data_IF_317287349285
#
_entry.id   IF_317287349285
#
_cell.length_a   1.000
_cell.length_b   1.000
_cell.length_c   1.000
_cell.angle_alpha   90.00
_cell.angle_beta   90.00
_cell.angle_gamma   90.00
#
_symmetry.space_group_name_H-M   'P 1'
#
loop_
_entity.id
_entity.type
_entity.pdbx_description
1 polymer ?
#
# COMPACT_ATOMS: atom_id res chain seq x y z
N UNK A 1 -62.75 -47.05 1.48
CA UNK A 1 -62.42 -46.03 2.98
C UNK A 1 -60.61 -46.20 2.73
N UNK A 2 -60.03 -45.14 1.96
CA UNK A 2 -58.55 -45.40 1.74
C UNK A 2 -58.55 -43.93 1.61
N UNK A 3 -58.12 -42.69 2.14
CA UNK A 3 -58.25 -41.98 1.42
C UNK A 3 -57.31 -40.80 1.84
N UNK A 4 -56.98 -40.91 3.82
CA UNK A 4 -57.23 -39.99 4.93
C UNK A 4 -55.73 -39.32 5.26
N UNK A 5 -54.84 -40.43 5.23
CA UNK A 5 -53.66 -40.23 5.59
C UNK A 5 -52.15 -39.89 4.34
N UNK A 6 -52.59 -39.40 3.51
CA UNK A 6 -51.44 -38.81 2.88
C UNK A 6 -51.60 -37.37 3.16
N UNK A 7 -52.52 -36.24 3.27
CA UNK A 7 -52.46 -34.79 3.49
C UNK A 7 -52.02 -34.10 4.63
N UNK A 8 -52.14 -34.82 5.47
CA UNK A 8 -51.31 -34.60 7.22
C UNK A 8 -50.08 -34.59 6.93
N UNK A 9 -49.18 -35.20 5.79
CA UNK A 9 -47.56 -35.29 5.73
C UNK A 9 -47.26 -34.28 5.06
N UNK A 10 -48.35 -33.45 4.14
CA UNK A 10 -47.60 -32.52 3.24
C UNK A 10 -48.32 -31.36 3.87
N UNK A 11 -48.71 -31.37 5.07
CA UNK A 11 -49.29 -29.80 5.45
C UNK A 11 -48.16 -29.21 6.61
N UNK A 12 -47.74 -30.72 7.40
CA UNK A 12 -46.29 -30.09 8.19
C UNK A 12 -45.23 -30.07 7.47
N UNK A 13 -45.09 -30.29 6.43
CA UNK A 13 -43.72 -29.79 5.76
C UNK A 13 -44.09 -28.21 5.14
N UNK A 14 -45.36 -27.70 5.06
CA UNK A 14 -45.21 -26.34 4.29
C UNK A 14 -45.65 -25.43 5.41
N UNK A 15 -45.74 -25.60 6.62
CA UNK A 15 -45.39 -25.06 7.66
C UNK A 15 -44.27 -24.48 8.63
N UNK A 16 -43.50 -25.60 8.11
CA UNK A 16 -41.98 -25.06 8.61
C UNK A 16 -41.15 -24.75 7.61
N UNK A 17 -41.22 -24.84 6.34
CA UNK A 17 -40.78 -23.73 4.87
C UNK A 17 -40.64 -22.34 5.71
N UNK A 18 -42.18 -21.72 5.47
CA UNK A 18 -41.75 -19.94 5.89
C UNK A 18 -41.09 -19.71 7.44
N UNK A 19 -41.33 -20.81 8.11
CA UNK A 19 -40.87 -20.70 10.05
C UNK A 19 -39.45 -20.37 10.03
N UNK A 20 -38.74 -21.10 8.94
CA UNK A 20 -36.95 -21.80 9.21
C UNK A 20 -36.50 -21.01 7.85
N UNK A 21 -37.08 -20.88 6.80
CA UNK A 21 -36.71 -20.20 5.79
C UNK A 21 -36.03 -19.19 6.02
N UNK A 22 -36.10 -17.76 6.37
CA UNK A 22 -35.69 -16.93 6.92
C UNK A 22 -34.73 -16.60 7.92
N UNK A 23 -34.70 -17.59 8.76
CA UNK A 23 -33.57 -17.99 9.60
C UNK A 23 -32.18 -18.61 8.55
N UNK A 24 -32.47 -19.15 7.79
CA UNK A 24 -31.51 -19.65 6.67
C UNK A 24 -31.05 -18.78 5.68
N UNK A 25 -31.77 -17.89 5.46
CA UNK A 25 -31.59 -16.63 4.20
C UNK A 25 -30.48 -15.74 5.47
N UNK A 26 -30.76 -15.16 6.85
CA UNK A 26 -30.07 -14.48 7.73
C UNK A 26 -29.07 -15.14 7.43
N UNK A 27 -28.60 -16.67 8.22
CA UNK A 27 -27.58 -17.27 8.17
C UNK A 27 -26.73 -16.88 6.77
N UNK A 28 -27.20 -17.87 5.68
CA UNK A 28 -26.75 -17.08 4.41
C UNK A 28 -25.77 -15.34 4.37
N UNK A 29 -27.00 -14.83 4.97
CA UNK A 29 -25.95 -13.36 4.51
C UNK A 29 -25.02 -13.08 5.32
N UNK A 30 -25.26 -13.35 6.74
CA UNK A 30 -24.58 -13.18 7.62
C UNK A 30 -22.80 -14.02 7.17
N UNK A 31 -22.76 -15.16 6.69
CA UNK A 31 -21.85 -16.16 6.09
C UNK A 31 -21.33 -15.90 4.78
N UNK A 32 -22.44 -14.94 4.34
CA UNK A 32 -21.30 -13.97 2.50
C UNK A 32 -21.14 -12.36 3.11
N UNK A 33 -20.94 -12.02 3.98
CA UNK A 33 -20.69 -11.13 4.45
C UNK A 33 -19.35 -10.99 5.47
N UNK A 34 -19.71 -12.01 6.42
CA UNK A 34 -18.35 -12.66 6.58
C UNK A 34 -17.58 -13.46 5.46
N UNK A 35 -17.51 -13.95 4.67
CA UNK A 35 -16.71 -14.46 3.51
C UNK A 35 -16.05 -12.64 2.84
N UNK A 36 -17.17 -11.89 2.35
CA UNK A 36 -16.74 -11.04 2.16
C UNK A 36 -15.57 -10.07 3.31
N UNK A 37 -15.79 -10.15 4.39
CA UNK A 37 -14.77 -9.47 5.52
C UNK A 37 -13.56 -9.76 5.66
N UNK A 38 -13.72 -11.03 5.81
CA UNK A 38 -12.93 -12.24 5.81
C UNK A 38 -11.70 -12.58 4.65
N UNK A 39 -11.97 -12.70 3.89
CA UNK A 39 -11.43 -13.81 2.42
C UNK A 39 -11.04 -12.70 1.64
N UNK A 40 -11.65 -11.42 0.90
CA UNK A 40 -11.98 -10.49 0.40
C UNK A 40 -10.44 -9.30 0.52
N UNK A 41 -10.11 -9.18 1.80
CA UNK A 41 -9.53 -7.90 2.52
C UNK A 41 -8.04 -8.28 2.33
N UNK A 42 -7.75 -9.30 1.60
CA UNK A 42 -6.31 -9.69 2.06
C UNK A 42 -5.57 -9.02 0.95
N UNK A 43 -6.26 -8.05 0.06
CA UNK A 43 -5.35 -7.61 -1.01
C UNK A 43 -5.16 -5.62 -1.01
N UNK A 44 -5.86 -5.25 0.04
CA UNK A 44 -6.42 -4.11 0.25
C UNK A 44 -5.26 -3.36 1.37
N UNK A 45 -4.56 -4.58 1.96
CA UNK A 45 -3.67 -3.45 3.18
C UNK A 45 -2.69 -2.55 3.00
N UNK A 46 -2.68 -1.12 3.37
CA UNK A 46 -2.22 -0.76 2.96
C UNK A 46 -0.45 -0.79 3.24
N UNK A 47 -0.45 -0.39 1.99
CA UNK A 47 1.86 -0.28 2.39
C UNK A 47 2.25 0.39 3.82
N UNK A 48 3.18 -0.55 4.34
CA UNK A 48 3.60 0.10 5.34
C UNK A 48 4.71 0.16 5.68
N UNK A 49 5.46 1.61 6.09
CA UNK A 49 6.95 2.06 5.36
C UNK A 49 7.07 2.73 7.03
N UNK A 50 8.12 2.45 7.32
CA UNK A 50 9.15 3.25 8.61
C UNK A 50 10.72 3.31 8.66
N UNK A 51 10.61 4.71 9.02
CA UNK A 51 12.44 5.46 8.75
C UNK A 51 12.76 5.08 10.59
N UNK A 52 13.90 5.21 10.93
CA UNK A 52 14.75 4.56 12.06
C UNK A 52 14.66 6.15 12.56
N UNK A 53 15.06 7.24 11.76
CA UNK A 53 15.11 8.69 12.44
C UNK A 53 14.84 9.68 11.02
N UNK A 54 14.53 10.67 11.60
CA UNK A 54 14.86 12.26 10.46
C UNK A 54 13.54 11.90 9.15
N UNK A 55 12.92 11.25 8.54
CA UNK A 55 12.21 11.77 8.25
C UNK A 55 10.78 10.55 8.47
N UNK A 56 9.65 10.95 8.24
CA UNK A 56 8.34 9.93 8.30
C UNK A 56 7.82 9.46 6.96
N UNK A 57 7.49 8.43 7.10
CA UNK A 57 6.72 8.23 5.74
C UNK A 57 5.49 8.05 5.83
N UNK A 58 5.10 8.73 4.88
CA UNK A 58 3.25 8.59 4.90
C UNK A 58 2.59 7.65 4.09
N UNK A 59 3.07 7.37 2.93
CA UNK A 59 2.49 6.02 2.34
C UNK A 59 3.68 5.62 1.17
N UNK A 60 3.15 4.67 0.97
CA UNK A 60 3.78 3.45 0.11
C UNK A 60 2.89 2.81 -1.00
N UNK A 61 2.74 3.11 -2.25
CA UNK A 61 2.56 2.37 -3.21
C UNK A 61 3.46 1.69 -4.03
N UNK A 62 2.54 0.39 -4.82
CA UNK A 62 3.13 -0.05 -5.89
C UNK A 62 2.40 -0.73 -6.98
N UNK A 63 2.59 -0.09 -7.90
CA UNK A 63 1.64 -1.15 -8.80
C UNK A 63 2.57 -1.84 -10.24
N UNK A 64 1.86 -2.79 -10.40
CA UNK A 64 2.61 -4.00 -11.32
C UNK A 64 1.53 -4.02 -12.26
N UNK A 65 2.50 -4.47 -13.56
CA UNK A 65 1.83 -5.32 -15.15
C UNK A 65 2.97 -5.95 -14.76
N UNK A 66 2.54 -6.79 -16.59
CA UNK A 66 3.37 -7.79 -17.30
C UNK A 66 4.09 -7.45 -17.35
N UNK A 67 4.61 -5.93 -17.92
CA UNK A 67 6.04 -5.38 -18.39
C UNK A 67 6.84 -4.71 -17.30
N UNK A 68 6.19 -3.80 -16.73
CA UNK A 68 6.36 -2.53 -15.14
C UNK A 68 5.74 -2.83 -14.07
N UNK A 69 6.66 -2.46 -12.94
CA UNK A 69 6.12 -2.29 -11.61
C UNK A 69 6.94 -0.65 -11.33
N UNK A 70 5.62 0.11 -11.05
CA UNK A 70 5.86 1.35 -10.25
C UNK A 70 5.99 1.65 -8.84
N UNK A 71 6.98 2.17 -7.87
CA UNK A 71 6.77 2.62 -6.89
C UNK A 71 6.53 3.79 -6.66
N UNK A 72 5.94 3.80 -6.06
CA UNK A 72 5.78 5.64 -5.34
C UNK A 72 5.93 5.79 -3.98
N UNK A 73 6.46 6.69 -3.24
CA UNK A 73 6.54 6.61 -1.59
C UNK A 73 6.19 8.31 -1.59
N UNK A 74 5.36 8.49 -0.20
CA UNK A 74 5.34 9.82 -0.13
C UNK A 74 6.08 9.93 1.25
N UNK A 75 6.71 11.05 1.39
CA UNK A 75 7.34 11.00 2.89
C UNK A 75 7.36 12.64 3.48
N UNK A 76 7.92 12.86 4.50
CA UNK A 76 8.22 14.11 4.93
C UNK A 76 9.18 14.59 6.14
N UNK A 77 10.11 15.43 5.69
CA UNK A 77 11.24 15.85 6.26
C UNK A 77 10.64 16.09 7.54
N UNK A 78 11.34 15.77 8.81
CA UNK A 78 11.29 15.42 10.05
C UNK A 78 12.34 16.36 10.78
N UNK A 79 13.37 16.68 10.01
CA UNK A 79 14.00 17.63 10.61
C UNK A 79 13.96 18.78 10.54
N UNK A 80 14.66 19.77 11.61
CA UNK A 80 14.33 21.03 12.15
C UNK A 80 14.85 22.04 10.87
N UNK A 81 15.72 21.22 10.29
CA UNK A 81 16.43 21.78 9.04
C UNK A 81 16.20 21.54 7.46
N UNK A 82 16.20 22.04 6.43
CA UNK A 82 16.08 21.96 5.13
C UNK A 82 17.15 20.83 4.54
N UNK A 83 16.07 20.12 3.51
CA UNK A 83 17.28 19.22 2.96
C UNK A 83 17.09 18.92 1.48
N UNK A 84 18.46 18.89 0.97
CA UNK A 84 18.28 19.17 -0.49
C UNK A 84 18.96 17.83 -0.69
N UNK A 85 18.70 17.52 -2.39
CA UNK A 85 18.86 16.62 -3.52
C UNK A 85 18.36 15.11 -2.80
N UNK A 86 17.28 15.09 -2.34
CA UNK A 86 16.57 13.51 -1.87
C UNK A 86 17.09 12.97 -2.40
N UNK A 87 17.31 11.19 -2.54
CA UNK A 87 17.56 10.45 -3.25
C UNK A 87 16.77 8.91 -2.27
N UNK A 88 16.18 8.43 -3.00
CA UNK A 88 15.65 7.21 -1.68
C UNK A 88 16.02 6.31 -3.25
N UNK A 89 16.98 4.83 -2.17
CA UNK A 89 17.66 3.63 -2.79
C UNK A 89 16.71 2.61 -1.99
N UNK A 90 15.56 1.86 -2.63
CA UNK A 90 15.45 0.49 -2.22
C UNK A 90 16.12 -0.25 -2.31
N UNK A 91 15.95 -1.42 -1.46
CA UNK A 91 16.53 -2.60 -1.44
C UNK A 91 15.49 -4.19 -1.18
N UNK A 92 15.03 -4.56 -1.98
CA UNK A 92 14.25 -5.79 -2.13
C UNK A 92 14.50 -7.36 -2.86
N UNK A 93 14.34 -8.35 -2.04
CA UNK A 93 14.94 -9.54 -2.75
C UNK A 93 14.33 -9.88 -4.38
N UNK A 94 13.13 -9.56 -4.31
CA UNK A 94 12.44 -9.50 -5.49
C UNK A 94 12.76 -8.62 -6.77
N UNK A 95 13.37 -7.07 -6.58
CA UNK A 95 14.24 -6.63 -7.47
C UNK A 95 15.59 -6.11 -7.59
N UNK A 96 16.11 -6.50 -6.45
CA UNK A 96 17.79 -5.85 -6.01
C UNK A 96 17.73 -4.43 -5.53
N UNK A 97 18.23 -3.83 -6.08
CA UNK A 97 18.36 -1.75 -5.60
C UNK A 97 18.61 -1.32 -6.57
N UNK A 98 17.38 -0.40 -6.06
CA UNK A 98 16.74 0.93 -7.14
C UNK A 98 16.91 1.88 -6.29
N UNK A 99 17.20 2.79 -7.47
CA UNK A 99 17.06 4.21 -6.77
C UNK A 99 16.15 4.81 -7.18
N UNK A 100 15.11 5.78 -6.62
CA UNK A 100 14.21 6.32 -6.91
C UNK A 100 14.76 8.13 -7.33
N UNK A 101 13.88 8.70 -8.05
CA UNK A 101 14.10 10.09 -7.90
C UNK A 101 12.75 10.50 -7.18
N UNK A 102 13.64 11.87 -6.32
CA UNK A 102 12.46 12.69 -5.57
C UNK A 102 12.50 13.96 -5.93
N UNK A 103 11.41 14.48 -5.26
CA UNK A 103 10.90 15.99 -5.95
C UNK A 103 10.12 16.12 -4.15
N UNK A 104 9.96 18.08 -4.88
CA UNK A 104 10.98 18.96 -4.83
C UNK A 104 12.77 18.29 -4.63
N UNK A 105 13.65 19.08 -5.38
CA UNK A 105 15.23 19.02 -4.99
C UNK A 105 15.16 19.63 -3.69
N UNK A 106 14.67 20.97 -2.98
CA UNK A 106 14.66 21.65 -1.73
C UNK A 106 13.35 20.97 -0.90
N UNK A 107 13.64 20.49 -0.01
CA UNK A 107 12.89 20.25 1.09
C UNK A 107 12.72 20.69 2.42
N UNK A 108 11.98 21.80 2.66
CA UNK A 108 11.91 22.05 4.32
C UNK A 108 11.14 21.62 5.08
N UNK A 109 11.99 21.97 6.37
CA UNK A 109 11.24 21.21 7.89
C UNK A 109 9.54 21.30 7.57
N UNK A 110 8.81 19.71 8.02
CA UNK A 110 7.57 19.52 7.61
C UNK A 110 6.92 19.45 5.94
N UNK A 111 7.73 19.77 5.20
CA UNK A 111 7.78 19.57 3.52
C UNK A 111 7.83 18.20 3.18
N UNK A 112 7.11 17.70 2.10
CA UNK A 112 6.63 16.69 1.61
C UNK A 112 7.90 16.01 0.52
N UNK A 113 7.98 14.90 0.46
CA UNK A 113 9.02 14.59 -0.45
C UNK A 113 8.15 13.18 -1.15
N UNK A 114 7.74 13.57 -2.76
CA UNK A 114 7.37 12.22 -3.21
C UNK A 114 8.67 11.49 -4.14
N UNK A 115 8.57 9.99 -4.12
CA UNK A 115 9.89 9.63 -4.54
C UNK A 115 9.29 8.65 -5.58
N UNK A 116 9.54 8.22 -6.97
CA UNK A 116 9.04 7.78 -7.85
C UNK A 116 9.95 6.56 -8.10
N UNK A 117 10.01 5.24 -8.68
CA UNK A 117 10.82 4.25 -9.22
C UNK A 117 10.35 3.43 -10.03
N UNK A 118 11.22 3.46 -11.63
CA UNK A 118 10.40 2.40 -12.13
C UNK A 118 10.91 0.82 -12.30
N UNK A 119 10.89 0.03 -12.21
CA UNK A 119 11.14 -1.71 -12.36
C UNK A 119 10.73 -1.99 -13.99
N UNK A 120 11.86 -1.90 -14.96
CA UNK A 120 11.34 -3.13 -16.10
C UNK A 120 11.72 -4.10 -15.89
N UNK A 121 10.78 -5.26 -16.48
CA UNK A 121 11.05 -6.61 -16.58
C UNK A 121 11.00 -7.31 -15.34
N UNK A 122 9.88 -7.04 -14.38
CA UNK A 122 10.07 -7.89 -13.52
C UNK A 122 8.77 -8.79 -13.39
N UNK A 123 9.40 -10.02 -12.60
CA UNK A 123 7.95 -10.96 -12.49
C UNK A 123 7.34 -10.40 -11.11
N UNK A 124 6.61 -9.58 -10.68
CA UNK A 124 5.96 -9.42 -9.63
C UNK A 124 4.55 -9.45 -10.10
N UNK A 125 4.04 -10.31 -9.35
CA UNK A 125 2.47 -10.45 -9.86
C UNK A 125 1.38 -9.47 -8.66
N UNK A 126 0.58 -9.02 -9.80
CA UNK A 126 -0.16 -8.51 -9.33
C UNK A 126 -0.94 -9.02 -7.77
N UNK A 127 -1.03 -8.17 -6.23
CA UNK A 127 -1.63 -8.86 -5.00
C UNK A 127 0.24 -9.54 -4.61
N UNK A 128 1.30 -9.35 -4.92
CA UNK A 128 2.47 -10.11 -4.56
C UNK A 128 2.73 -9.25 -3.24
N UNK A 129 3.49 -9.81 -1.70
CA UNK A 129 3.70 -9.05 -1.18
C UNK A 129 4.74 -8.50 -1.31
N UNK A 130 5.85 -7.26 -1.22
CA UNK A 130 6.72 -7.30 -1.35
C UNK A 130 7.52 -6.57 -0.62
N UNK A 131 8.46 -7.08 0.09
CA UNK A 131 9.18 -6.55 1.47
C UNK A 131 10.75 -6.12 1.35
N UNK A 132 11.00 -5.05 2.11
CA UNK A 132 12.64 -4.66 2.23
C UNK A 132 13.22 -3.40 2.87
N UNK A 133 14.30 -3.16 2.60
CA UNK A 133 14.75 -1.93 3.25
C UNK A 133 14.59 -0.74 2.21
N UNK A 134 14.49 0.95 2.89
CA UNK A 134 15.27 1.75 1.92
C UNK A 134 16.11 2.94 2.51
N UNK A 135 17.14 3.51 2.15
CA UNK A 135 17.99 4.32 2.41
C UNK A 135 17.48 6.00 1.66
N UNK A 136 17.09 7.01 2.70
CA UNK A 136 16.88 8.00 2.05
C UNK A 136 18.46 9.06 2.31
N UNK A 137 19.06 9.13 1.05
CA UNK A 137 20.06 9.81 1.09
C UNK A 137 20.02 11.26 0.69
N UNK A 138 20.60 12.56 1.35
CA UNK A 138 20.34 13.67 1.02
C UNK A 138 21.24 14.77 1.56
N UNK A 139 21.57 15.92 1.24
CA UNK A 139 22.23 16.70 2.04
C UNK A 139 21.78 17.89 2.65
N UNK A 140 22.42 17.85 3.95
CA UNK A 140 21.61 18.73 5.06
C UNK A 140 21.77 20.36 4.46
N UNK A 141 20.91 21.18 4.55
CA UNK A 141 20.99 22.95 4.67
C UNK A 141 20.99 23.31 6.13
N UNK A 142 21.64 23.60 6.96
CA UNK A 142 21.71 23.80 8.13
C UNK A 142 21.66 25.42 8.22
N UNK A 143 21.75 25.93 7.50
CA UNK A 143 21.68 27.69 7.01
C UNK A 143 20.38 28.53 6.39
N UNK A 144 19.50 27.28 6.66
CA UNK A 144 18.04 27.25 5.60
C UNK A 144 18.07 27.83 4.12
N UNK A 145 19.06 28.51 3.66
CA UNK A 145 19.56 28.93 2.60
C UNK A 145 19.60 27.51 1.39
N UNK A 146 19.22 27.41 0.25
CA UNK A 146 19.18 26.11 -0.84
C UNK A 146 20.61 26.43 -1.17
N UNK A 147 21.28 27.49 -1.33
CA UNK A 147 23.03 27.84 -1.72
C UNK A 147 23.78 27.32 -0.84
N UNK A 148 23.76 27.02 0.25
CA UNK A 148 24.43 26.97 1.47
C UNK A 148 24.62 25.27 2.03
N UNK A 149 23.50 24.58 1.12
CA UNK A 149 23.63 23.33 1.57
C UNK A 149 25.16 22.42 1.58
N UNK A 150 25.46 22.30 2.15
CA UNK A 150 26.97 21.41 2.53
C UNK A 150 27.19 20.32 1.84
N UNK A 151 28.54 20.50 0.62
CA UNK A 151 28.45 19.53 0.19
C UNK A 151 29.75 18.46 0.66
N UNK A 152 30.52 19.50 1.79
CA UNK A 152 31.73 19.13 2.52
C UNK A 152 31.21 18.22 3.51
N UNK A 153 29.99 18.09 3.72
CA UNK A 153 30.10 16.65 5.13
C UNK A 153 29.63 15.99 4.52
N UNK A 154 29.33 15.34 3.92
CA UNK A 154 29.10 14.20 2.68
C UNK A 154 27.10 14.34 2.78
N UNK A 155 26.39 12.69 2.32
CA UNK A 155 25.08 12.73 2.19
C UNK A 155 24.84 12.16 3.52
N UNK A 156 24.07 12.49 4.02
CA UNK A 156 23.18 11.93 5.59
C UNK A 156 22.35 11.10 5.22
N UNK A 157 22.76 9.70 5.57
CA UNK A 157 21.18 8.52 4.96
C UNK A 157 20.57 8.60 6.08
N UNK A 158 19.60 8.07 6.06
CA UNK A 158 18.34 7.24 7.10
C UNK A 158 17.85 5.79 6.30
N UNK A 159 17.80 4.82 6.70
CA UNK A 159 17.57 3.24 6.94
C UNK A 159 16.19 3.44 7.18
N UNK A 160 15.67 2.71 6.68
CA UNK A 160 13.52 2.28 7.17
C UNK A 160 13.66 0.51 6.19
N UNK A 161 12.08 0.37 6.52
CA UNK A 161 11.79 -0.74 5.82
C UNK A 161 10.05 -0.47 5.68
N UNK A 162 10.04 -1.29 4.43
CA UNK A 162 8.90 -1.58 3.61
C UNK A 162 8.04 -2.85 3.28
N UNK A 163 6.90 -2.72 3.70
CA UNK A 163 5.98 -3.59 3.11
C UNK A 163 4.88 -3.53 2.24
N UNK A 164 4.69 -3.52 1.34
CA UNK A 164 3.75 -3.18 0.60
C UNK A 164 3.06 -4.26 -0.73
N UNK A 165 1.67 -4.59 -0.36
CA UNK A 165 1.20 -5.35 -1.82
C UNK A 165 1.23 -4.36 -3.13
N UNK A 166 1.80 -5.32 -4.24
CA UNK A 166 1.76 -5.03 -5.32
C UNK A 166 0.02 -5.18 -5.71
N UNK A 167 -0.74 -4.04 -6.33
CA UNK A 167 -1.35 -4.23 -6.97
C UNK A 167 -1.33 -3.59 -8.45
N UNK A 168 -2.66 -4.17 -9.15
CA UNK A 168 -2.86 -3.77 -11.18
C UNK A 168 -2.49 -2.87 -11.09
N UNK A 169 -1.47 -2.34 -12.14
CA UNK A 169 -1.35 -0.94 -12.60
C UNK A 169 -2.46 -0.48 -13.49
N UNK A 170 -3.09 0.14 -12.50
CA UNK A 170 -4.15 0.93 -13.08
C UNK A 170 -3.78 2.33 -14.06
N UNK A 171 -3.43 2.40 -14.62
CA UNK A 171 -3.13 3.79 -15.12
C UNK A 171 -4.30 5.12 -15.45
N UNK A 172 -4.03 6.27 -14.21
CA UNK A 172 -2.46 6.46 -13.91
C UNK A 172 -2.24 6.76 -12.48
N UNK A 173 -1.20 6.36 -11.86
CA UNK A 173 -1.27 6.24 -10.62
C UNK A 173 -1.66 6.98 -9.67
N UNK A 174 -2.81 6.78 -8.55
CA UNK A 174 -3.43 7.85 -7.83
C UNK A 174 -2.75 9.04 -7.47
N UNK A 175 -1.46 9.43 -7.27
CA UNK A 175 -0.40 10.08 -6.66
C UNK A 175 0.13 10.96 -8.29
N UNK A 176 -0.80 11.58 -9.03
CA UNK A 176 -0.96 12.98 -9.45
C UNK A 176 -1.13 14.27 -8.77
N UNK A 177 0.22 14.83 -8.08
CA UNK A 177 0.43 15.96 -7.11
C UNK A 177 0.66 16.72 -8.41
N UNK A 178 -0.47 17.24 -8.98
CA UNK A 178 -0.46 18.78 -9.91
C UNK A 178 0.49 19.86 -9.14
N UNK A 179 1.79 20.16 -9.00
CA UNK A 179 2.10 21.28 -8.79
C UNK A 179 1.81 22.46 -9.41
#
# INVERSE_FOLDING_TARGET
MDGSWRDFRLQSATEFLPTYGWAFLIMAVVLAALYFFVIAPSNIAPGSCQFSSGANCQDIIMGSSSQLTKIAVLLSNTQSYPIASPRLIFNATQFGSLIARCVPNLVLPGGAIICNATIKQNNIAAGALVAGSFQLNYLPCPSGNASNCQSSTGRTNFAGSFNVHSSPLLSPLPISITL
#
